data_IF_949859303271
#
_entry.id   IF_949859303271
#
_cell.length_a   1.000
_cell.length_b   1.000
_cell.length_c   1.000
_cell.angle_alpha   90.00
_cell.angle_beta   90.00
_cell.angle_gamma   90.00
#
_symmetry.space_group_name_H-M   'P 1'
#
loop_
_entity.id
_entity.type
_entity.pdbx_description
1 polymer ?
#
# COMPACT_ATOMS: atom_id res chain seq x y z
N UNK A 1 38.09 61.11 10.95
CA UNK A 1 36.39 60.41 11.14
C UNK A 1 36.56 59.23 10.25
N UNK A 2 37.07 58.20 10.50
CA UNK A 2 37.11 56.80 9.48
C UNK A 2 36.07 56.13 9.89
N UNK A 3 34.65 55.80 9.36
CA UNK A 3 33.90 54.65 9.00
C UNK A 3 34.04 53.57 9.34
N UNK A 4 34.00 52.61 10.20
CA UNK A 4 34.13 51.46 10.02
C UNK A 4 32.89 50.68 9.59
N UNK A 5 32.55 51.06 7.94
CA UNK A 5 31.00 50.09 7.35
C UNK A 5 31.12 48.34 7.09
N UNK A 6 32.79 48.22 6.87
CA UNK A 6 33.23 46.77 6.69
C UNK A 6 32.74 45.93 7.42
N UNK A 7 32.56 45.73 8.59
CA UNK A 7 32.87 44.38 9.54
C UNK A 7 31.00 43.86 9.28
N UNK A 8 30.17 44.76 9.02
CA UNK A 8 28.83 44.23 9.28
C UNK A 8 28.22 43.28 7.97
N UNK A 9 29.14 44.20 6.85
CA UNK A 9 28.48 44.01 5.07
C UNK A 9 29.37 42.32 5.30
N UNK A 10 30.49 41.78 5.77
CA UNK A 10 30.81 40.56 5.79
C UNK A 10 30.54 39.84 6.30
N UNK A 11 29.62 40.09 7.51
CA UNK A 11 29.04 39.18 8.54
C UNK A 11 27.66 38.64 7.85
N UNK A 12 27.18 39.74 7.21
CA UNK A 12 25.49 39.43 7.03
C UNK A 12 25.97 38.28 5.26
N UNK A 13 27.09 38.96 4.56
CA UNK A 13 27.65 38.41 3.45
C UNK A 13 27.74 36.63 3.92
N UNK A 14 28.53 36.42 4.77
CA UNK A 14 29.07 34.75 5.68
C UNK A 14 27.44 34.08 6.09
N UNK A 15 26.72 35.01 7.08
CA UNK A 15 25.48 33.93 7.23
C UNK A 15 24.31 34.11 5.82
N UNK A 16 24.32 34.96 4.67
CA UNK A 16 23.83 34.28 3.84
C UNK A 16 24.64 33.05 3.25
N UNK A 17 25.68 32.69 2.70
CA UNK A 17 26.28 31.65 2.33
C UNK A 17 26.26 30.33 3.10
N UNK A 18 25.81 30.64 4.51
CA UNK A 18 25.86 29.35 5.10
C UNK A 18 24.36 29.19 4.70
N UNK A 19 23.30 29.87 4.83
CA UNK A 19 21.77 29.80 4.93
C UNK A 19 21.90 29.24 3.40
N UNK A 20 22.58 29.59 2.42
CA UNK A 20 22.29 28.79 1.05
C UNK A 20 22.97 27.76 0.73
N UNK A 21 23.69 27.34 1.63
CA UNK A 21 24.26 26.05 1.83
C UNK A 21 24.05 25.18 2.32
N UNK A 22 23.16 25.94 3.27
CA UNK A 22 22.09 24.82 4.13
C UNK A 22 20.80 24.48 3.29
N UNK A 23 20.53 24.94 2.35
CA UNK A 23 19.47 24.79 1.39
C UNK A 23 20.06 23.70 0.30
N UNK A 24 20.74 23.80 0.16
CA UNK A 24 21.35 23.35 -1.08
C UNK A 24 21.48 21.47 -0.73
N UNK A 25 22.09 21.75 0.90
CA UNK A 25 22.13 20.48 1.16
C UNK A 25 21.28 19.64 1.34
N UNK A 26 19.71 20.70 2.28
CA UNK A 26 18.36 19.90 2.11
C UNK A 26 17.75 19.46 0.64
N UNK A 27 17.99 20.14 -0.48
CA UNK A 27 17.71 19.51 -1.64
C UNK A 27 17.83 18.19 -2.01
N UNK A 28 19.36 17.38 -1.66
CA UNK A 28 19.93 16.32 -1.66
C UNK A 28 19.51 15.06 -0.92
N UNK A 29 18.36 15.54 0.09
CA UNK A 29 17.32 14.47 0.69
C UNK A 29 16.54 13.27 -0.14
N UNK A 30 17.20 12.62 -0.95
CA UNK A 30 16.19 11.91 -1.73
C UNK A 30 15.53 10.88 -1.31
N UNK A 31 13.92 10.95 -1.40
CA UNK A 31 13.11 10.20 -0.68
C UNK A 31 12.70 8.64 -1.18
N UNK A 32 12.07 8.24 -0.90
CA UNK A 32 11.67 6.71 -1.56
C UNK A 32 11.25 7.13 -2.80
N UNK A 33 11.16 6.29 -3.73
CA UNK A 33 10.71 6.30 -5.20
C UNK A 33 9.52 5.52 -5.35
N UNK A 34 8.28 6.31 -5.52
CA UNK A 34 6.93 5.81 -4.86
C UNK A 34 6.10 5.94 -6.39
N UNK A 35 5.43 5.04 -6.90
CA UNK A 35 4.37 5.53 -7.82
C UNK A 35 3.01 5.05 -7.27
N UNK A 36 1.77 5.73 -7.21
CA UNK A 36 0.57 5.48 -7.16
C UNK A 36 -0.58 5.88 -8.41
N UNK A 37 -1.29 4.87 -8.56
CA UNK A 37 -2.69 4.96 -9.81
C UNK A 37 -3.91 4.67 -8.49
N UNK A 38 -4.53 5.40 -8.42
CA UNK A 38 -5.74 4.76 -7.48
C UNK A 38 -7.18 6.10 -8.12
N UNK A 39 -7.91 5.20 -8.05
CA UNK A 39 -9.31 5.32 -8.34
C UNK A 39 -10.08 6.98 -7.05
N UNK A 40 -10.55 7.14 -7.60
CA UNK A 40 -11.30 8.69 -6.53
C UNK A 40 -11.64 7.69 -4.81
N UNK A 41 -11.49 8.29 -4.14
CA UNK A 41 -11.97 7.41 -2.75
C UNK A 41 -13.68 7.33 -2.57
N UNK A 42 -13.80 5.87 -2.02
CA UNK A 42 -15.32 6.20 -1.54
C UNK A 42 -15.70 6.20 -0.39
N UNK A 43 -16.66 6.86 0.03
CA UNK A 43 -17.62 7.52 1.19
C UNK A 43 -18.01 5.92 1.43
N UNK A 44 -17.96 5.47 3.20
CA UNK A 44 -18.44 4.43 3.48
C UNK A 44 -18.94 5.05 5.02
N UNK A 45 -19.98 3.86 5.10
CA UNK A 45 -20.90 3.85 6.72
C UNK A 45 -20.05 3.62 7.72
N UNK A 46 -19.65 3.38 8.64
CA UNK A 46 -19.41 3.34 9.76
C UNK A 46 -20.03 2.07 10.12
N UNK A 47 -19.36 1.02 10.91
CA UNK A 47 -19.88 -0.66 10.67
C UNK A 47 -20.05 -1.09 9.72
N UNK A 48 -19.55 -0.07 7.79
CA UNK A 48 -19.96 -1.76 6.75
C UNK A 48 -18.86 -2.81 7.09
N UNK A 49 -19.46 -4.13 6.79
CA UNK A 49 -18.84 -5.24 6.76
C UNK A 49 -17.90 -5.47 5.96
N UNK A 50 -16.64 -5.96 5.59
CA UNK A 50 -15.67 -6.51 4.61
C UNK A 50 -14.99 -7.51 5.29
N UNK A 51 -14.39 -8.24 3.81
CA UNK A 51 -13.52 -9.50 4.01
C UNK A 51 -12.53 -9.15 3.30
N UNK A 52 -11.42 -9.70 3.54
CA UNK A 52 -9.71 -9.49 2.79
C UNK A 52 -10.00 -11.19 2.49
N UNK A 53 -9.66 -10.92 1.22
CA UNK A 53 -9.11 -12.47 -0.04
C UNK A 53 -7.64 -12.32 0.83
N UNK A 54 -7.39 -13.56 0.62
CA UNK A 54 -5.59 -13.80 0.26
C UNK A 54 -5.37 -13.35 -0.85
N UNK A 55 -4.24 -12.39 -0.70
CA UNK A 55 -4.00 -11.79 -2.27
C UNK A 55 -3.08 -12.56 -2.96
N UNK A 56 -3.15 -12.73 -4.06
CA UNK A 56 -2.55 -13.20 -5.71
C UNK A 56 -1.28 -13.14 -4.91
N UNK A 57 -0.27 -14.16 -4.76
CA UNK A 57 1.08 -13.74 -5.23
C UNK A 57 1.88 -14.13 -6.57
N UNK A 58 2.08 -13.11 -7.59
CA UNK A 58 2.94 -12.76 -8.43
C UNK A 58 4.45 -13.04 -8.24
N UNK A 59 5.13 -13.06 -7.07
CA UNK A 59 6.54 -13.03 -6.60
C UNK A 59 7.29 -13.98 -6.55
N UNK A 60 8.37 -14.19 -6.39
CA UNK A 60 9.15 -15.57 -6.04
C UNK A 60 9.40 -15.56 -4.23
N UNK A 61 8.72 -14.64 -3.46
CA UNK A 61 9.14 -14.64 -2.05
C UNK A 61 7.55 -15.62 -2.08
N UNK A 62 7.27 -16.18 -1.15
CA UNK A 62 7.07 -17.37 -1.06
C UNK A 62 5.35 -16.95 0.10
N UNK A 63 5.42 -16.07 0.67
CA UNK A 63 4.55 -15.85 1.61
C UNK A 63 4.34 -14.10 0.95
N UNK A 64 4.35 -13.81 0.15
CA UNK A 64 4.50 -12.10 0.28
C UNK A 64 2.72 -11.74 -0.45
N UNK A 65 1.99 -12.75 -0.92
CA UNK A 65 0.82 -12.42 -1.17
C UNK A 65 0.07 -12.74 0.79
N UNK A 66 0.39 -13.77 1.31
CA UNK A 66 -0.52 -13.67 2.91
C UNK A 66 -0.04 -12.34 3.64
N UNK A 67 1.18 -12.13 3.60
CA UNK A 67 2.12 -10.72 4.42
C UNK A 67 1.16 -9.70 4.07
N UNK A 68 0.65 -9.33 2.50
CA UNK A 68 0.20 -8.39 2.14
C UNK A 68 -1.55 -8.23 2.51
N UNK A 69 -1.58 -10.01 2.85
CA UNK A 69 -3.61 -9.19 2.92
C UNK A 69 -3.52 -9.14 4.45
N UNK A 70 -2.65 -9.87 5.25
CA UNK A 70 -3.01 -9.67 6.44
C UNK A 70 -2.13 -7.95 7.26
N UNK A 71 -1.28 -7.22 6.36
CA UNK A 71 -0.87 -6.04 6.60
C UNK A 71 -2.56 -4.72 5.84
N UNK A 72 -3.13 -5.70 5.14
CA UNK A 72 -4.31 -5.25 5.14
C UNK A 72 -5.28 -4.87 5.75
N UNK A 73 -5.91 -6.54 6.30
CA UNK A 73 -6.31 -6.65 7.45
C UNK A 73 -6.20 -5.38 8.54
N UNK A 74 -4.91 -5.42 9.02
CA UNK A 74 -4.43 -5.06 10.33
C UNK A 74 -4.52 -3.25 9.95
N UNK A 75 -4.36 -2.67 8.58
CA UNK A 75 -4.54 -1.16 8.30
C UNK A 75 -6.14 -1.11 8.31
N UNK A 76 -7.19 -1.90 7.58
CA UNK A 76 -8.58 -1.95 7.77
C UNK A 76 -8.94 -1.55 9.26
N UNK A 77 -8.35 -2.19 10.36
CA UNK A 77 -8.65 -2.49 11.62
C UNK A 77 -8.27 -0.72 12.12
N UNK A 78 -7.03 -0.58 11.65
CA UNK A 78 -6.37 0.06 12.51
C UNK A 78 -7.24 1.74 12.17
N UNK A 79 -7.05 2.11 10.72
CA UNK A 79 -7.58 3.12 9.96
C UNK A 79 -9.03 3.39 9.30
N UNK A 80 -10.01 2.60 9.83
CA UNK A 80 -11.14 2.49 9.31
C UNK A 80 -12.32 2.03 10.17
N UNK A 81 -13.56 2.84 10.01
CA UNK A 81 -14.50 2.31 11.14
C UNK A 81 -15.48 0.69 10.29
N UNK A 82 -14.75 0.19 9.45
CA UNK A 82 -15.45 -0.92 9.03
C UNK A 82 -15.00 -2.16 9.94
N UNK A 83 -16.59 -3.43 10.11
CA UNK A 83 -16.72 -4.70 10.24
C UNK A 83 -15.75 -5.52 9.37
N UNK A 84 -14.80 -5.20 10.09
CA UNK A 84 -13.44 -6.37 9.32
C UNK A 84 -13.84 -7.81 9.29
N UNK A 85 -14.01 -8.95 8.96
CA UNK A 85 -14.20 -10.56 9.16
C UNK A 85 -12.87 -11.36 9.25
N UNK A 86 -13.16 -12.01 10.29
CA UNK A 86 -12.28 -12.89 11.15
C UNK A 86 -11.58 -13.25 9.77
N UNK A 87 -10.21 -13.68 10.01
CA UNK A 87 -9.14 -13.94 9.31
C UNK A 87 -9.58 -15.70 8.97
N UNK A 88 -10.08 -16.09 9.64
CA UNK A 88 -9.92 -17.57 9.64
C UNK A 88 -11.37 -17.79 8.95
N UNK A 89 -12.73 -17.37 9.30
CA UNK A 89 -13.34 -17.76 8.52
C UNK A 89 -13.48 -17.51 6.88
N UNK A 90 -12.48 -16.57 6.70
CA UNK A 90 -12.16 -16.05 5.32
C UNK A 90 -11.01 -17.14 4.75
N UNK A 91 -9.91 -17.68 5.58
CA UNK A 91 -9.57 -18.34 4.96
C UNK A 91 -10.40 -20.30 4.81
N UNK A 92 -11.13 -20.46 5.34
CA UNK A 92 -12.17 -21.47 5.21
C UNK A 92 -12.90 -21.59 3.98
N UNK A 93 -13.91 -20.21 4.00
CA UNK A 93 -14.29 -20.26 2.70
C UNK A 93 -13.80 -19.84 1.68
N UNK A 94 -12.71 -19.40 1.34
CA UNK A 94 -11.95 -19.14 0.15
C UNK A 94 -11.35 -20.55 0.07
N UNK A 95 -10.67 -21.40 0.89
CA UNK A 95 -10.15 -22.41 0.55
C UNK A 95 -11.50 -23.73 0.30
N UNK A 96 -12.43 -23.93 0.51
CA UNK A 96 -13.01 -24.38 -0.08
C UNK A 96 -13.80 -24.28 -1.14
N UNK A 97 -14.16 -22.82 -1.62
CA UNK A 97 -14.10 -22.36 -3.11
C UNK A 97 -13.38 -23.00 -4.19
N UNK A 98 -11.90 -22.59 -4.12
CA UNK A 98 -10.52 -23.12 -4.52
C UNK A 98 -10.78 -24.32 -4.77
N UNK A 99 -10.81 -25.14 -3.75
CA UNK A 99 -11.16 -26.54 -3.54
C UNK A 99 -12.00 -27.10 -5.35
N UNK A 100 -13.21 -26.48 -4.97
CA UNK A 100 -14.32 -26.73 -5.60
C UNK A 100 -14.65 -26.34 -6.92
N UNK A 101 -13.75 -25.07 -7.43
CA UNK A 101 -13.52 -24.67 -8.67
C UNK A 101 -12.17 -25.48 -8.97
N UNK A 102 -11.29 -26.05 -8.31
CA UNK A 102 -9.85 -26.56 -9.20
C UNK A 102 -10.47 -27.85 -9.69
N UNK A 103 -11.30 -28.50 -8.86
CA UNK A 103 -12.24 -30.03 -9.07
C UNK A 103 -12.91 -29.71 -10.44
N UNK A 104 -13.78 -28.38 -10.53
CA UNK A 104 -14.10 -28.33 -11.76
C UNK A 104 -13.52 -27.74 -12.99
N UNK A 105 -12.52 -26.84 -12.45
CA UNK A 105 -11.54 -26.27 -13.80
C UNK A 105 -11.07 -27.77 -14.97
N UNK A 106 -11.54 -27.17 -16.10
CA UNK A 106 -10.24 -27.56 -16.90
C UNK A 106 -9.02 -28.17 -16.78
N UNK A 107 -8.52 -29.74 -17.06
CA UNK A 107 -7.08 -29.51 -17.16
C UNK A 107 -6.11 -28.74 -18.08
N UNK A 108 -5.87 -27.72 -17.10
CA UNK A 108 -4.74 -26.64 -17.27
C UNK A 108 -5.81 -25.20 -17.50
N UNK A 109 -6.74 -24.90 -17.24
CA UNK A 109 -6.92 -23.71 -16.74
C UNK A 109 -6.85 -23.60 -15.19
N UNK A 110 -6.75 -21.75 -15.10
CA UNK A 110 -6.64 -21.34 -13.85
C UNK A 110 -8.29 -21.01 -13.47
N UNK A 111 -8.41 -21.54 -12.52
CA UNK A 111 -9.37 -21.35 -11.91
C UNK A 111 -8.90 -20.28 -10.43
N UNK A 112 -10.03 -19.34 -10.13
CA UNK A 112 -9.85 -18.20 -8.89
C UNK A 112 -10.97 -18.21 -8.42
N UNK A 113 -11.14 -17.79 -7.51
CA UNK A 113 -12.18 -17.70 -6.08
C UNK A 113 -12.56 -16.22 -6.66
N UNK A 114 -14.31 -15.79 -6.67
CA UNK A 114 -15.35 -15.04 -7.08
C UNK A 114 -15.15 -13.91 -5.95
N UNK A 115 -14.31 -13.06 -6.00
CA UNK A 115 -14.66 -12.37 -4.59
C UNK A 115 -16.43 -11.82 -3.84
N UNK A 116 -17.07 -12.01 -5.17
CA UNK A 116 -18.47 -12.12 -5.08
C UNK A 116 -19.44 -12.94 -4.05
N UNK A 117 -19.13 -13.86 -5.03
CA UNK A 117 -19.62 -15.74 -3.97
C UNK A 117 -18.77 -15.68 -2.57
N UNK A 118 -17.41 -14.98 -2.51
CA UNK A 118 -17.11 -15.57 -1.60
C UNK A 118 -17.80 -14.59 -0.39
N UNK A 119 -17.86 -13.16 -0.86
CA UNK A 119 -18.91 -12.17 0.14
C UNK A 119 -20.51 -12.69 0.54
N UNK A 120 -21.01 -12.96 -0.50
CA UNK A 120 -22.33 -13.64 -0.36
C UNK A 120 -22.22 -14.66 0.85
N UNK A 121 -20.94 -15.50 0.55
CA UNK A 121 -21.67 -16.67 1.56
C UNK A 121 -20.99 -16.23 2.91
N UNK A 122 -19.74 -15.19 3.00
CA UNK A 122 -19.48 -14.73 4.32
C UNK A 122 -20.33 -13.56 4.92
N UNK A 123 -21.54 -13.04 3.80
CA UNK A 123 -22.81 -12.21 4.63
C UNK A 123 -21.86 -10.28 4.71
N UNK A 124 -20.82 -10.26 3.82
CA UNK A 124 -19.66 -9.08 3.89
C UNK A 124 -20.72 -7.98 2.86
N UNK A 125 -20.53 -6.81 3.21
CA UNK A 125 -20.87 -5.70 2.16
C UNK A 125 -19.96 -5.70 0.97
N UNK A 126 -18.28 -5.83 1.13
CA UNK A 126 -17.67 -5.67 0.73
C UNK A 126 -16.72 -6.51 0.69
N UNK A 127 -15.71 -6.80 -0.39
CA UNK A 127 -14.81 -7.35 -0.26
C UNK A 127 -13.14 -7.16 -0.96
N UNK A 128 -12.52 -6.54 -0.42
CA UNK A 128 -10.99 -6.45 -0.33
C UNK A 128 -10.05 -7.84 -1.01
N UNK A 129 -9.67 -7.23 -2.61
CA UNK A 129 -8.49 -8.65 -3.14
C UNK A 129 -7.95 -7.67 -3.65
N UNK A 130 -6.76 -8.13 -3.75
CA UNK A 130 -5.48 -7.72 -4.79
C UNK A 130 -4.43 -8.63 -4.80
N UNK A 131 -3.10 -8.39 -5.05
CA UNK A 131 -1.79 -9.01 -5.74
C UNK A 131 -0.80 -8.37 -5.61
N UNK A 132 0.17 -9.28 -4.94
CA UNK A 132 1.42 -8.28 -5.07
C UNK A 132 2.21 -8.92 -5.87
N UNK A 133 2.38 -8.15 -7.03
CA UNK A 133 3.90 -7.87 -7.87
C UNK A 133 5.43 -7.67 -7.74
N UNK A 134 5.74 -7.26 -6.90
CA UNK A 134 6.97 -7.28 -6.47
C UNK A 134 7.29 -6.79 -4.62
N UNK A 135 8.09 -7.63 -4.38
CA UNK A 135 8.31 -8.48 -3.08
C UNK A 135 9.94 -8.81 -2.59
N UNK A 136 10.33 -7.57 -2.34
CA UNK A 136 11.89 -8.27 -1.92
C UNK A 136 13.06 -7.00 -2.50
N UNK A 137 13.99 -7.51 -2.01
CA UNK A 137 15.69 -6.50 -2.53
C UNK A 137 15.81 -6.60 -3.94
N UNK A 138 15.79 -5.54 -4.85
CA UNK A 138 16.40 -5.60 -5.87
C UNK A 138 17.70 -5.76 -6.22
N UNK A 139 18.25 -6.80 -7.34
CA UNK A 139 20.31 -7.12 -6.69
C UNK A 139 20.72 -5.67 -7.64
N UNK A 140 21.90 -5.51 -6.98
CA UNK A 140 22.28 -4.49 -7.74
C UNK A 140 24.06 -3.98 -6.60
N UNK A 141 24.29 -2.86 -6.97
CA UNK A 141 25.46 -2.32 -6.24
C UNK A 141 25.31 -2.15 -4.89
N UNK A 142 24.03 -1.93 -4.53
CA UNK A 142 23.08 -1.76 -3.36
C UNK A 142 21.78 -2.64 -3.19
N UNK A 143 21.65 -3.01 -2.19
CA UNK A 143 20.06 -4.04 -1.86
C UNK A 143 18.98 -2.97 -1.47
N UNK A 144 18.25 -2.78 -2.60
CA UNK A 144 17.35 -1.93 -2.80
C UNK A 144 15.91 -2.51 -1.86
N UNK A 145 15.30 -2.25 -1.08
CA UNK A 145 14.01 -3.05 -0.96
C UNK A 145 12.86 -2.53 -1.59
N UNK A 146 12.07 -3.22 -2.54
CA UNK A 146 11.15 -2.81 -3.59
C UNK A 146 10.19 -3.87 -3.08
N UNK A 147 8.59 -3.42 -3.62
CA UNK A 147 7.73 -3.91 -2.68
C UNK A 147 6.38 -3.38 -4.09
N UNK A 148 5.36 -3.94 -4.61
CA UNK A 148 4.59 -3.56 -5.41
C UNK A 148 3.73 -4.27 -5.28
N UNK A 149 1.85 -3.56 -4.80
CA UNK A 149 0.89 -4.38 -4.85
C UNK A 149 -0.46 -3.54 -5.76
N UNK A 150 -1.14 -4.47 -5.94
CA UNK A 150 -2.88 -4.22 -6.59
C UNK A 150 -3.92 -4.30 -5.55
N UNK A 151 -5.28 -3.32 -5.43
CA UNK A 151 -5.70 -3.82 -4.67
C UNK A 151 -7.21 -3.34 -5.36
N UNK A 152 -8.15 -4.10 -4.93
CA UNK A 152 -9.34 -3.43 -5.77
C UNK A 152 -10.57 -3.85 -4.37
N UNK A 153 -11.38 -2.99 -4.68
CA UNK A 153 -12.76 -2.80 -3.72
C UNK A 153 -14.08 -3.60 -4.32
N UNK A 154 -14.72 -5.05 -3.94
CA UNK A 154 -15.39 -5.39 -4.58
C UNK A 154 -16.65 -5.24 -3.73
N UNK A 155 -17.99 -4.07 -4.66
CA UNK A 155 -19.26 -4.27 -3.45
C UNK A 155 -20.14 -5.62 -4.26
N UNK A 156 -20.57 -6.32 -3.03
CA UNK A 156 -21.12 -7.74 -3.11
C UNK A 156 -22.57 -7.48 -4.06
N UNK A 157 -23.39 -6.40 -3.17
CA UNK A 157 -24.82 -6.44 -3.73
C UNK A 157 -24.74 -6.89 -5.17
N UNK A 158 -23.97 -6.25 -6.33
CA UNK A 158 -24.27 -5.93 -7.75
C UNK A 158 -22.97 -6.78 -8.06
N UNK A 159 -21.58 -6.76 -7.16
CA UNK A 159 -20.19 -7.57 -8.05
C UNK A 159 -19.36 -6.45 -8.49
N UNK A 160 -19.49 -5.43 -8.61
CA UNK A 160 -19.22 -3.58 -9.18
C UNK A 160 -17.43 -3.75 -8.41
N UNK A 161 -16.15 -3.37 -8.99
CA UNK A 161 -15.15 -2.77 -9.03
C UNK A 161 -15.64 -1.47 -8.20
N UNK A 162 -15.89 -0.88 -7.05
CA UNK A 162 -16.06 0.15 -6.26
C UNK A 162 -14.66 1.57 -6.09
N UNK A 163 -13.99 0.45 -6.28
CA UNK A 163 -12.42 1.61 -5.85
C UNK A 163 -11.41 0.62 -6.81
N UNK A 164 -10.46 0.77 -6.96
CA UNK A 164 -9.02 0.23 -7.40
C UNK A 164 -7.62 1.19 -6.90
N UNK A 165 -6.70 0.75 -6.42
CA UNK A 165 -5.44 0.97 -6.57
C UNK A 165 -4.05 -0.03 -7.51
N UNK A 166 -3.31 0.34 -7.73
CA UNK A 166 -1.91 0.36 -8.09
C UNK A 166 -0.27 1.00 -7.50
N UNK A 167 0.14 0.52 -5.96
CA UNK A 167 1.46 1.43 -6.02
C UNK A 167 2.44 0.40 -5.65
N UNK A 168 3.68 1.25 -5.96
CA UNK A 168 4.57 0.44 -5.75
C UNK A 168 5.87 1.50 -5.11
N UNK A 169 6.71 1.22 -4.37
CA UNK A 169 7.71 2.08 -3.45
C UNK A 169 9.29 1.03 -3.51
N UNK A 170 9.86 2.05 -4.38
CA UNK A 170 11.41 1.23 -4.17
C UNK A 170 12.15 2.55 -3.02
N UNK A 171 12.64 1.70 -2.22
CA UNK A 171 13.29 2.10 -0.78
C UNK A 171 14.72 2.56 -1.22
N UNK A 172 14.53 3.86 -0.95
CA UNK A 172 15.74 4.82 -0.93
C UNK A 172 16.59 5.01 0.12
N UNK A 173 17.18 4.95 0.40
CA UNK A 173 18.28 4.71 2.02
C UNK A 173 19.66 5.19 1.53
N UNK A 174 19.85 6.03 1.64
CA UNK A 174 21.56 6.89 2.04
C UNK A 174 22.12 6.94 3.52
N UNK A 175 21.15 6.70 4.54
CA UNK A 175 21.01 7.27 5.76
C UNK A 175 20.15 5.75 6.56
N UNK A 176 19.09 5.63 5.84
CA UNK A 176 18.07 5.02 6.78
C UNK A 176 17.76 3.49 5.57
N UNK A 177 18.23 2.02 6.33
CA UNK A 177 17.70 0.77 5.43
C UNK A 177 16.19 0.70 6.12
N UNK A 178 15.51 0.98 5.45
CA UNK A 178 14.27 0.18 4.96
C UNK A 178 14.30 -1.62 4.99
N UNK A 179 13.23 -2.07 5.59
CA UNK A 179 13.13 -3.75 5.20
C UNK A 179 12.34 -3.40 4.24
N UNK A 180 12.06 -4.94 3.80
CA UNK A 180 10.96 -5.11 2.76
C UNK A 180 9.63 -4.80 3.22
N UNK A 181 9.39 -5.31 4.66
CA UNK A 181 8.14 -5.33 5.63
C UNK A 181 8.07 -4.02 5.74
N UNK A 182 8.68 -2.91 6.29
CA UNK A 182 8.56 -1.32 6.60
C UNK A 182 7.87 -0.69 5.21
N UNK A 183 8.63 -1.37 4.08
CA UNK A 183 7.96 -0.66 2.56
C UNK A 183 6.28 -1.01 2.42
N UNK A 184 6.65 -2.23 2.59
CA UNK A 184 4.63 -3.53 2.44
C UNK A 184 3.92 -2.34 3.36
N UNK A 185 4.30 -2.47 4.95
CA UNK A 185 3.25 -2.08 5.71
C UNK A 185 2.49 -0.31 5.49
N UNK A 186 3.93 0.39 4.70
CA UNK A 186 3.52 1.74 4.97
C UNK A 186 3.07 1.93 3.54
N UNK A 187 3.04 0.96 2.50
CA UNK A 187 2.50 0.84 1.33
C UNK A 187 0.74 0.37 1.42
N UNK A 188 0.96 -0.46 2.21
CA UNK A 188 -0.83 -1.01 2.36
C UNK A 188 -1.50 0.23 3.27
N UNK A 189 -0.85 0.51 4.38
CA UNK A 189 -1.34 2.10 4.88
C UNK A 189 -1.75 2.58 4.18
N UNK A 190 -0.86 3.22 3.02
CA UNK A 190 -1.01 4.50 2.44
C UNK A 190 -2.40 3.75 1.21
N UNK A 191 -2.34 2.75 0.76
CA UNK A 191 -3.15 2.73 -0.18
C UNK A 191 -4.96 2.21 0.79
N UNK A 192 -4.95 1.96 1.76
CA UNK A 192 -6.02 1.47 2.73
C UNK A 192 -6.77 3.28 2.99
N UNK A 193 -5.42 4.11 3.20
CA UNK A 193 -5.77 5.45 3.29
C UNK A 193 -6.38 6.14 2.15
N UNK A 194 -5.52 5.64 0.99
CA UNK A 194 -6.32 6.59 -0.29
C UNK A 194 -7.86 6.25 -0.77
N UNK A 195 -8.24 4.69 -0.46
CA UNK A 195 -9.63 3.98 -0.91
C UNK A 195 -10.82 4.77 0.44
N UNK A 196 -10.28 5.22 1.81
CA UNK A 196 -11.17 6.09 2.73
C UNK A 196 -11.27 7.50 3.12
N UNK A 197 -9.77 8.39 2.58
CA UNK A 197 -9.90 9.54 2.53
C UNK A 197 -10.55 10.46 1.66
N UNK A 198 -11.99 11.04 2.07
CA UNK A 198 -12.43 12.13 1.57
C UNK A 198 -11.72 13.18 1.47
N UNK A 199 -11.64 13.19 -0.07
CA UNK A 199 -10.86 14.67 -0.14
C UNK A 199 -11.15 16.01 0.77
N UNK A 200 -11.00 16.32 1.85
CA UNK A 200 -11.46 17.65 2.51
C UNK A 200 -10.12 18.17 2.26
N UNK A 201 -10.46 18.85 1.13
CA UNK A 201 -9.86 20.33 1.34
C UNK A 201 -9.11 20.72 1.96
N UNK A 202 -8.11 21.16 1.91
CA UNK A 202 -7.22 21.78 3.45
C UNK A 202 -6.89 23.44 2.51
#
# INVERSE_FOLDING_TARGET
>A
MKITHNGHFRALRNGLAVSMLGLLLAACAGGDRQIVTASAPVAFTTGSTIAVMPFDNLTNSEEAGQVASYLAVSALRASTGFAVQEEGNVAQTYGSLDSENNATAAIGSHSSVSARQLGEILGVEYVLTGSVSEYGYQYGLREEPSVSMNMRLVQISDGTTVWTASSGIVGQGTFARDSVSIIAQRLVNQMVDKMTRNTVAK
#
